data_IF_664412439994
#
_entry.id   IF_664412439994
#
_cell.length_a   1.000
_cell.length_b   1.000
_cell.length_c   1.000
_cell.angle_alpha   90.00
_cell.angle_beta   90.00
_cell.angle_gamma   90.00
#
_symmetry.space_group_name_H-M   'P 1'
#
loop_
_entity.id
_entity.type
_entity.pdbx_description
1 polymer ?
#
# COMPACT_ATOMS: atom_id res chain seq x y z
N UNK A 1 -3.98 -17.12 11.55
CA UNK A 1 -2.30 -16.67 11.44
C UNK A 1 -1.68 -17.57 12.39
N UNK A 2 0.02 -17.69 12.51
CA UNK A 2 0.37 -17.69 13.74
C UNK A 2 1.04 -16.37 13.64
N UNK A 3 1.55 -15.94 15.10
CA UNK A 3 2.09 -15.03 15.50
C UNK A 3 3.28 -14.65 14.97
N UNK A 4 4.27 -15.38 14.29
CA UNK A 4 5.33 -15.71 13.30
C UNK A 4 4.83 -15.11 12.14
N UNK A 5 3.52 -15.39 11.97
CA UNK A 5 2.93 -15.05 10.06
C UNK A 5 2.46 -13.57 10.37
N UNK A 6 2.56 -12.94 11.43
CA UNK A 6 2.05 -11.64 11.72
C UNK A 6 3.49 -11.08 11.55
N UNK A 7 4.15 -10.81 12.31
CA UNK A 7 5.55 -10.89 12.16
C UNK A 7 6.31 -10.92 10.92
N UNK A 8 6.26 -11.78 9.88
CA UNK A 8 7.06 -11.80 9.01
C UNK A 8 5.93 -10.78 7.94
N UNK A 9 5.01 -10.83 8.34
CA UNK A 9 4.22 -9.29 7.35
C UNK A 9 4.52 -8.07 7.80
N UNK A 10 4.83 -7.73 8.68
CA UNK A 10 5.34 -6.54 9.22
C UNK A 10 6.42 -6.23 9.03
N UNK A 11 7.27 -7.04 8.93
CA UNK A 11 9.21 -7.06 8.96
C UNK A 11 8.94 -6.87 6.97
N UNK A 12 7.75 -7.42 6.29
CA UNK A 12 7.98 -7.44 4.91
C UNK A 12 7.67 -6.05 4.70
N UNK A 13 6.29 -5.28 5.09
CA UNK A 13 6.23 -3.41 5.00
C UNK A 13 7.16 -2.96 5.31
N UNK A 14 7.59 -3.04 6.88
CA UNK A 14 8.36 -2.10 7.05
C UNK A 14 9.84 -2.42 6.27
N UNK A 15 10.43 -3.46 5.60
CA UNK A 15 11.31 -3.29 5.13
C UNK A 15 11.05 -2.75 3.12
N UNK A 16 9.86 -2.51 2.92
CA UNK A 16 9.19 -2.13 1.50
C UNK A 16 9.40 -0.69 1.99
N UNK A 17 8.80 -0.34 3.11
CA UNK A 17 8.97 1.19 3.53
C UNK A 17 10.59 1.75 3.68
N UNK A 18 11.52 0.89 4.24
CA UNK A 18 12.55 1.05 3.88
C UNK A 18 13.91 1.52 2.54
N UNK A 19 12.98 0.36 1.91
CA UNK A 19 13.73 0.27 0.32
C UNK A 19 13.14 1.37 -0.67
N UNK A 20 11.90 2.63 0.05
CA UNK A 20 11.30 2.85 -0.82
C UNK A 20 12.11 4.53 -0.49
N UNK A 21 12.24 4.32 0.77
CA UNK A 21 13.09 5.87 1.97
C UNK A 21 14.57 5.88 1.14
N UNK A 22 14.83 4.20 0.95
CA UNK A 22 16.73 4.12 0.53
C UNK A 22 16.53 4.75 -0.60
N UNK A 23 15.11 4.38 -1.80
CA UNK A 23 15.08 4.91 -3.07
C UNK A 23 15.23 6.49 -3.21
N UNK A 24 14.52 6.64 -2.53
CA UNK A 24 14.19 8.70 -2.54
C UNK A 24 15.49 9.17 -2.00
N UNK A 25 15.83 8.99 -1.15
CA UNK A 25 17.27 9.24 -0.36
C UNK A 25 18.48 9.71 -1.59
N UNK A 26 18.36 7.95 -2.55
CA UNK A 26 19.28 7.79 -3.31
C UNK A 26 19.17 8.60 -4.99
N UNK A 27 18.02 9.01 -5.08
CA UNK A 27 17.70 9.74 -6.21
C UNK A 27 17.01 11.18 -5.93
N UNK A 28 17.84 11.69 -4.65
CA UNK A 28 17.76 13.23 -4.31
C UNK A 28 16.26 13.37 -4.12
N UNK A 29 15.07 12.49 -3.91
CA UNK A 29 13.74 12.94 -3.60
C UNK A 29 13.51 13.43 -2.06
N UNK A 30 13.15 14.68 -1.47
CA UNK A 30 13.52 14.86 -0.06
C UNK A 30 11.76 14.25 0.92
N UNK A 31 10.68 13.79 -0.17
CA UNK A 31 10.23 13.04 0.81
C UNK A 31 10.83 12.00 1.63
N UNK A 32 9.88 11.58 2.42
CA UNK A 32 9.96 10.34 3.60
C UNK A 32 8.84 9.61 4.07
N UNK A 33 8.34 8.46 4.07
CA UNK A 33 7.95 7.59 4.08
C UNK A 33 8.20 7.17 5.96
N UNK A 34 6.60 7.36 6.68
CA UNK A 34 6.53 6.95 7.89
C UNK A 34 5.39 5.92 8.13
N UNK A 35 5.88 4.38 8.59
CA UNK A 35 4.70 3.68 8.82
C UNK A 35 4.03 4.16 10.10
N UNK A 36 2.96 4.63 10.50
CA UNK A 36 2.33 5.06 11.02
C UNK A 36 1.64 3.88 11.93
N UNK A 37 0.70 2.99 11.03
CA UNK A 37 -0.18 1.74 11.29
C UNK A 37 0.49 0.83 10.23
N UNK A 38 0.00 -0.59 10.68
CA UNK A 38 -0.15 -1.34 10.26
C UNK A 38 -1.17 -2.62 10.56
N UNK A 39 -2.07 -2.91 10.14
CA UNK A 39 -2.40 -4.37 10.69
C UNK A 39 -3.35 -5.34 9.72
N UNK A 40 -3.33 -6.38 10.28
CA UNK A 40 -4.53 -7.35 8.86
C UNK A 40 -5.44 -7.40 9.26
N UNK A 41 -6.48 -7.41 7.81
CA UNK A 41 -7.73 -7.44 8.39
C UNK A 41 -8.39 -9.20 8.25
N UNK A 42 -8.87 -9.39 9.22
CA UNK A 42 -9.16 -11.05 8.67
C UNK A 42 -9.88 -11.95 8.38
N UNK A 43 -11.39 -10.41 7.59
CA UNK A 43 -12.67 -11.03 7.12
C UNK A 43 -12.17 -10.10 5.55
N UNK A 44 -11.67 -9.37 5.02
CA UNK A 44 -11.20 -9.49 3.75
C UNK A 44 -10.95 -10.40 2.97
N UNK A 45 -12.25 -10.96 1.61
CA UNK A 45 -11.63 -11.62 0.85
C UNK A 45 -10.92 -10.66 -0.49
N UNK A 46 -9.89 -10.93 -0.91
CA UNK A 46 -9.00 -10.63 -1.32
C UNK A 46 -8.54 -11.15 -3.05
N UNK A 47 -9.57 -12.35 -3.08
CA UNK A 47 -9.66 -13.08 -4.21
C UNK A 47 -10.34 -13.08 -5.44
N UNK A 48 -10.88 -11.49 -5.07
CA UNK A 48 -11.33 -10.73 -6.39
C UNK A 48 -10.48 -10.08 -7.46
N UNK A 49 -9.45 -9.73 -6.85
CA UNK A 49 -8.28 -9.51 -7.88
C UNK A 49 -7.65 -7.88 -7.30
N UNK A 50 -6.84 -7.52 -7.78
CA UNK A 50 -6.68 -6.01 -7.96
C UNK A 50 -6.86 -4.70 -8.06
N UNK A 51 -7.93 -4.79 -9.15
CA UNK A 51 -8.85 -4.24 -9.33
C UNK A 51 -10.03 -3.55 -8.14
N UNK A 52 -10.81 -4.97 -8.00
CA UNK A 52 -11.87 -4.85 -7.05
C UNK A 52 -11.08 -4.36 -4.98
N UNK A 53 -10.07 -4.71 -4.96
CA UNK A 53 -9.29 -4.50 -3.96
C UNK A 53 -8.75 -3.09 -3.59
N UNK A 54 -8.73 -2.46 -4.80
CA UNK A 54 -8.32 -1.47 -4.58
C UNK A 54 -9.49 -0.39 -4.53
N UNK A 55 -10.57 -0.68 -5.64
CA UNK A 55 -11.73 -0.22 -5.17
C UNK A 55 -12.40 -0.55 -3.60
N UNK A 56 -12.07 -1.88 -3.24
CA UNK A 56 -12.78 -1.71 -1.63
C UNK A 56 -12.18 -1.01 -0.87
N UNK A 57 -10.96 -1.03 -1.26
CA UNK A 57 -9.55 0.03 0.21
C UNK A 57 -10.35 1.16 0.02
N UNK A 58 -10.32 2.05 -1.08
CA UNK A 58 -11.15 3.45 -1.16
C UNK A 58 -12.35 3.55 -0.65
N UNK A 59 -13.46 2.51 -0.68
CA UNK A 59 -14.53 2.93 -0.37
C UNK A 59 -14.91 2.89 1.22
N UNK A 60 -15.87 3.67 1.18
CA UNK A 60 -16.02 4.30 2.99
C UNK A 60 -17.08 3.58 3.40
N UNK A 61 -18.21 3.07 2.52
CA UNK A 61 -19.44 2.55 2.90
C UNK A 61 -20.29 0.98 2.18
N UNK A 62 -19.16 0.59 1.84
CA UNK A 62 -19.19 -0.73 0.97
C UNK A 62 -19.34 -2.05 1.67
N UNK A 63 -18.88 -2.01 3.13
CA UNK A 63 -19.17 -2.67 3.72
C UNK A 63 -17.87 -3.89 4.00
N UNK A 64 -16.69 -3.45 3.18
CA UNK A 64 -15.48 -4.34 3.49
C UNK A 64 -14.57 -3.92 3.92
N UNK A 65 -14.02 -2.89 3.58
CA UNK A 65 -13.03 -2.40 4.36
C UNK A 65 -13.01 -0.78 5.62
N UNK A 66 -13.83 -0.76 5.57
CA UNK A 66 -14.78 0.89 5.89
C UNK A 66 -14.08 1.33 7.15
N UNK A 67 -13.66 0.57 8.40
CA UNK A 67 -12.55 0.66 9.21
C UNK A 67 -11.10 1.06 8.98
N UNK A 68 -10.61 1.21 7.44
CA UNK A 68 -9.46 1.61 6.89
C UNK A 68 -9.30 2.98 7.39
N UNK A 69 -10.42 3.85 6.72
CA UNK A 69 -10.92 5.57 7.06
C UNK A 69 -10.58 5.88 8.40
N UNK A 70 -11.44 5.53 9.38
CA UNK A 70 -11.25 5.48 10.76
C UNK A 70 -9.95 5.23 10.82
N UNK A 71 -9.09 4.51 11.21
CA UNK A 71 -7.59 4.24 10.97
C UNK A 71 -7.01 5.13 10.33
N UNK A 72 -6.99 5.37 9.17
CA UNK A 72 -6.47 6.55 8.56
C UNK A 72 -6.51 8.04 9.56
N UNK A 73 -7.70 8.40 9.61
CA UNK A 73 -7.72 9.29 10.13
C UNK A 73 -7.13 9.14 12.08
N UNK A 74 -7.29 8.42 12.95
CA UNK A 74 -6.48 8.17 13.85
C UNK A 74 -5.39 8.01 14.16
N UNK A 75 -4.41 7.61 13.05
CA UNK A 75 -3.25 7.34 13.07
C UNK A 75 -2.65 9.17 12.28
N UNK A 76 -3.15 9.25 11.93
CA UNK A 76 -2.98 10.32 10.93
C UNK A 76 -2.14 10.30 9.50
N UNK A 77 -2.55 9.03 9.07
CA UNK A 77 -1.86 8.42 7.39
C UNK A 77 -2.20 9.53 6.44
N UNK A 78 -1.33 9.80 5.61
CA UNK A 78 -1.40 10.92 4.54
C UNK A 78 -1.97 9.03 3.31
N UNK A 79 -1.50 8.25 3.37
CA UNK A 79 -1.73 7.61 2.02
C UNK A 79 -1.95 5.81 2.58
N UNK A 80 -2.53 5.41 2.60
CA UNK A 80 -2.79 3.64 2.34
C UNK A 80 -2.55 2.58 1.72
N UNK A 81 -1.88 1.87 1.56
CA UNK A 81 -1.67 0.92 0.85
C UNK A 81 -2.10 -0.69 1.22
N UNK A 82 -2.59 -1.08 0.91
CA UNK A 82 -3.16 -2.41 1.18
C UNK A 82 -2.10 -3.80 0.18
N UNK A 83 -1.89 -4.56 1.21
CA UNK A 83 -0.71 -5.84 0.63
C UNK A 83 -1.86 -7.21 0.57
N UNK A 84 -1.89 -7.53 -0.87
CA UNK A 84 -2.47 -8.73 -1.47
C UNK A 84 -1.98 -10.12 -1.49
N UNK A 85 -2.45 -10.72 -0.86
CA UNK A 85 -1.80 -11.99 -2.09
C UNK A 85 -2.51 -12.76 -3.65
N UNK A 86 -2.09 -11.55 -4.20
CA UNK A 86 -3.06 -12.48 -5.76
C UNK A 86 -1.67 -12.62 -7.09
N UNK A 87 -1.62 -13.62 -7.84
CA UNK A 87 -0.41 -13.52 -8.55
C UNK A 87 -0.92 -12.01 -9.97
N UNK A 88 -1.99 -11.60 -9.84
CA UNK A 88 -2.09 -10.97 -11.32
C UNK A 88 -1.52 -10.01 -11.63
N UNK A 89 -0.89 -9.40 -10.69
CA UNK A 89 0.07 -8.24 -11.00
C UNK A 89 0.64 -7.90 -9.82
N UNK A 90 2.10 -7.08 -9.56
CA UNK A 90 2.51 -6.94 -8.59
C UNK A 90 2.26 -5.37 -7.78
N UNK A 91 1.49 -4.67 -8.22
CA UNK A 91 0.72 -3.55 -7.91
C UNK A 91 -0.18 -2.75 -8.67
N UNK A 92 -0.81 -2.05 -8.02
CA UNK A 92 -1.85 -0.98 -8.63
C UNK A 92 -2.59 0.38 -7.95
N UNK A 93 -2.56 1.34 -8.15
CA UNK A 93 -2.67 2.24 -7.61
C UNK A 93 -3.27 3.75 -8.01
N UNK A 94 -4.32 4.63 -7.17
CA UNK A 94 -4.95 5.48 -7.89
C UNK A 94 -4.11 6.94 -8.08
N UNK A 95 -3.67 7.60 -9.15
CA UNK A 95 -3.68 9.01 -9.09
C UNK A 95 -3.75 9.70 -8.30
N UNK A 96 -2.71 9.78 -7.57
CA UNK A 96 -3.34 11.22 -6.49
C UNK A 96 -2.67 12.65 -6.81
N UNK A 97 -2.46 13.76 -5.58
CA UNK A 97 -2.47 13.89 -4.30
C UNK A 97 -3.78 13.86 -3.67
N UNK A 98 -4.67 13.71 -4.54
CA UNK A 98 -5.70 13.96 -3.67
C UNK A 98 -6.21 12.92 -2.41
N UNK A 99 -7.00 13.41 -1.67
CA UNK A 99 -7.46 12.27 -0.84
C UNK A 99 -7.77 11.04 -1.14
N UNK A 100 -8.77 11.35 -2.25
CA UNK A 100 -9.80 10.23 -2.74
C UNK A 100 -8.63 8.94 -3.24
N UNK A 101 -7.05 9.58 -3.84
CA UNK A 101 -6.47 8.88 -5.13
C UNK A 101 -5.07 8.73 -4.25
N UNK A 102 -5.04 8.54 -3.20
CA UNK A 102 -4.44 7.91 -2.15
C UNK A 102 -4.07 6.65 -1.46
N UNK A 103 -4.28 5.73 -2.10
CA UNK A 103 -4.60 4.31 -2.29
C UNK A 103 -3.79 3.56 -3.05
N UNK A 104 -3.41 2.13 -2.71
CA UNK A 104 -2.39 1.40 -3.78
C UNK A 104 -2.99 -0.19 -2.96
N UNK A 105 -2.66 -1.13 -3.89
CA UNK A 105 -2.62 -2.52 -3.47
C UNK A 105 -1.44 -3.13 -4.49
N UNK A 106 -0.27 -3.93 -3.17
CA UNK A 106 0.98 -4.66 -4.06
C UNK A 106 0.69 -5.57 -3.31
N UNK A 107 1.03 -6.51 -4.67
CA UNK A 107 1.48 -8.04 -3.76
C UNK A 107 2.44 -8.13 -3.36
N UNK A 108 2.22 -9.12 -2.09
CA UNK A 108 2.99 -9.37 -0.60
C UNK A 108 4.65 -9.61 -1.23
N UNK A 109 4.56 -10.35 -2.53
CA UNK A 109 6.06 -11.19 -3.00
C UNK A 109 6.50 -10.38 -3.57
N UNK A 110 5.63 -8.95 -4.48
CA UNK A 110 6.54 -8.11 -5.34
C UNK A 110 6.75 -6.51 -4.52
N UNK A 111 6.47 -6.54 -2.88
CA UNK A 111 6.60 -5.30 -2.23
C UNK A 111 7.89 -4.91 -1.90
N UNK A 112 8.54 -5.71 -1.76
CA UNK A 112 10.24 -5.72 -1.60
C UNK A 112 11.03 -5.97 -2.80
N UNK A 113 12.70 -5.87 -2.72
CA UNK A 113 13.23 -6.24 -4.05
C UNK A 113 12.92 -6.23 -5.73
N UNK A 114 11.87 -5.79 -5.77
CA UNK A 114 10.78 -5.37 -7.22
C UNK A 114 10.29 -4.20 -6.78
N UNK A 115 10.72 -3.40 -5.66
CA UNK A 115 10.15 -1.81 -5.56
C UNK A 115 8.51 -1.67 -6.33
N UNK A 116 7.62 -2.84 -5.99
CA UNK A 116 6.47 -2.13 -6.13
C UNK A 116 5.70 -1.44 -5.59
N UNK A 117 5.92 -2.04 -4.20
CA UNK A 117 4.94 -0.48 -3.48
C UNK A 117 5.66 0.58 -3.59
N UNK A 118 7.19 0.98 -3.37
CA UNK A 118 7.40 2.28 -3.38
C UNK A 118 7.14 2.84 -5.07
N UNK A 119 6.51 2.29 -5.81
CA UNK A 119 6.20 2.10 -7.39
C UNK A 119 4.80 2.84 -7.08
N UNK A 120 3.83 2.28 -6.53
CA UNK A 120 2.67 2.53 -5.86
C UNK A 120 2.66 3.67 -5.04
N UNK A 121 3.04 3.77 -4.56
CA UNK A 121 3.34 5.35 -3.43
C UNK A 121 3.89 5.91 -4.59
N UNK A 122 4.84 6.01 -5.73
CA UNK A 122 4.69 7.42 -6.32
C UNK A 122 3.79 7.71 -7.46
N UNK A 123 2.82 6.84 -6.90
CA UNK A 123 1.39 7.48 -8.01
C UNK A 123 0.59 7.34 -7.36
N UNK A 124 0.56 7.42 -6.03
CA UNK A 124 -0.27 8.29 -5.14
C UNK A 124 -0.01 9.69 -4.82
N UNK A 125 1.62 9.59 -5.23
CA UNK A 125 2.19 11.22 -4.71
C UNK A 125 1.90 12.15 -6.41
N UNK A 126 1.72 11.18 -7.48
CA UNK A 126 1.51 12.05 -8.39
C UNK A 126 2.26 11.78 -9.79
N UNK A 127 2.95 10.57 -9.46
CA UNK A 127 4.03 10.45 -10.59
C UNK A 127 2.99 9.23 -11.50
N UNK A 128 3.75 10.00 -12.63
CA UNK A 128 3.32 8.94 -14.06
C UNK A 128 4.29 7.60 -14.25
N UNK A 129 4.09 6.77 -15.11
CA UNK A 129 4.81 5.92 -15.47
C UNK A 129 5.99 6.73 -16.12
N UNK A 130 7.60 6.30 -16.73
CA UNK A 130 8.59 7.28 -17.04
C UNK A 130 8.31 6.63 -18.84
N UNK A 131 8.24 7.66 -19.75
CA UNK A 131 8.45 7.53 -21.02
C UNK A 131 9.06 6.46 -22.00
N UNK A 132 10.62 6.51 -21.30
CA UNK A 132 11.76 5.59 -21.95
C UNK A 132 12.17 6.56 -22.50
#
# INVERSE_FOLDING_TARGET
PTETTFDNMLSRIQLAVTETNTAYTESGVTSSLRLVHAYRDEEYDESAGFSQALSDVRGTTDGKMDMVHERRNTYGADMVALIIDNPQYCGMAYMGPTESFVFSVTAWNCATGYYSFGHEIGHNQGCNHDKG
#
